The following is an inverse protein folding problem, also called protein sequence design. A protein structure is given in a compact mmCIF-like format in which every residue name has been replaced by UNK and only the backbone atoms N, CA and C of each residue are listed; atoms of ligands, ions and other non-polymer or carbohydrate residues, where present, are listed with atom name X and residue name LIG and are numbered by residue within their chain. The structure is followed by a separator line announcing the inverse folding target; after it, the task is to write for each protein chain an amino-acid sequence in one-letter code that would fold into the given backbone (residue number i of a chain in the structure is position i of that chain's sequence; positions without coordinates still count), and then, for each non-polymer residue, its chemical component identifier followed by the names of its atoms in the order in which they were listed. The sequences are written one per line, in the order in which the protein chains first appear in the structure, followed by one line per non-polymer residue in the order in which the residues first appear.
data_IF_946602719144
#
_entry.id   IF_946602719144
#
_cell.length_a   1.000
_cell.length_b   1.000
_cell.length_c   1.000
_cell.angle_alpha   90.00
_cell.angle_beta   90.00
_cell.angle_gamma   90.00
#
_symmetry.space_group_name_H-M   'P 1'
#
loop_
_entity.id
_entity.type
_entity.pdbx_description
1 polymer ?
#
# COMPACT_ATOMS: atom_id res chain seq x y z
N UNK A 1 -25.22 -35.76 -43.13
CA UNK A 1 -23.35 -35.93 -42.68
C UNK A 1 -22.58 -34.52 -42.53
N UNK A 2 -23.18 -33.90 -43.96
CA UNK A 2 -22.14 -32.30 -43.64
C UNK A 2 -22.68 -31.67 -42.97
N UNK A 3 -23.51 -31.08 -41.99
CA UNK A 3 -24.30 -30.59 -41.08
C UNK A 3 -24.27 -31.37 -39.47
N UNK A 4 -23.92 -32.28 -39.69
CA UNK A 4 -23.57 -32.66 -38.54
C UNK A 4 -22.01 -33.12 -37.59
N UNK A 5 -21.28 -32.88 -39.22
CA UNK A 5 -19.60 -32.54 -38.79
C UNK A 5 -19.65 -31.53 -38.47
N UNK A 6 -20.08 -30.23 -39.25
CA UNK A 6 -19.96 -28.49 -38.62
C UNK A 6 -20.79 -28.31 -36.90
N UNK A 7 -21.79 -29.16 -36.87
CA UNK A 7 -22.01 -28.95 -35.16
C UNK A 7 -21.57 -29.65 -34.27
N UNK A 8 -20.44 -30.65 -34.89
CA UNK A 8 -19.60 -31.37 -33.79
C UNK A 8 -18.45 -30.18 -33.95
N UNK A 9 -17.81 -29.54 -35.00
CA UNK A 9 -16.94 -28.62 -34.61
C UNK A 9 -17.26 -27.51 -33.38
N UNK A 10 -18.44 -27.45 -33.78
CA UNK A 10 -19.04 -25.75 -33.22
C UNK A 10 -18.53 -26.03 -31.68
N UNK A 11 -19.28 -27.53 -31.15
CA UNK A 11 -19.13 -27.87 -29.72
C UNK A 11 -17.81 -27.85 -29.29
N UNK A 12 -16.95 -28.40 -29.68
CA UNK A 12 -15.32 -28.24 -29.61
C UNK A 12 -14.64 -26.87 -29.46
N UNK A 13 -15.46 -25.39 -30.25
CA UNK A 13 -14.62 -24.35 -29.87
C UNK A 13 -15.60 -24.08 -28.56
N UNK A 14 -16.67 -24.37 -28.37
CA UNK A 14 -17.33 -23.66 -27.08
C UNK A 14 -16.72 -24.23 -25.91
N UNK A 15 -15.92 -25.43 -25.83
CA UNK A 15 -15.26 -26.33 -25.02
C UNK A 15 -13.82 -25.87 -24.98
N UNK A 16 -13.61 -24.96 -25.45
CA UNK A 16 -11.91 -24.43 -25.48
C UNK A 16 -11.22 -23.17 -24.65
N UNK A 17 -12.18 -22.88 -24.20
CA UNK A 17 -12.61 -21.81 -23.40
C UNK A 17 -12.43 -21.49 -21.33
N UNK A 18 -12.03 -22.40 -21.25
CA UNK A 18 -12.55 -22.61 -19.78
C UNK A 18 -11.21 -23.61 -19.12
N UNK A 19 -10.09 -22.63 -19.09
CA UNK A 19 -9.13 -22.91 -18.08
C UNK A 19 -9.78 -22.44 -16.90
N UNK A 20 -9.69 -23.93 -16.21
CA UNK A 20 -10.47 -23.71 -14.70
C UNK A 20 -8.88 -22.68 -13.98
N UNK A 21 -9.56 -21.51 -13.10
CA UNK A 21 -8.60 -20.65 -12.50
C UNK A 21 -8.17 -21.70 -11.30
N UNK A 22 -6.83 -21.39 -11.74
CA UNK A 22 -6.05 -22.20 -10.86
C UNK A 22 -5.57 -21.24 -9.48
N UNK A 23 -5.92 -21.24 -7.91
CA UNK A 23 -5.54 -20.80 -6.84
C UNK A 23 -4.31 -21.81 -5.94
N UNK A 24 -4.06 -21.03 -4.86
CA UNK A 24 -3.26 -21.42 -3.80
C UNK A 24 -3.76 -22.51 -3.51
N UNK A 25 -3.27 -23.69 -3.59
CA UNK A 25 -3.56 -24.91 -2.62
C UNK A 25 -2.27 -24.97 -1.58
N UNK A 26 -2.29 -25.41 -0.79
CA UNK A 26 -1.21 -25.17 0.97
C UNK A 26 -1.15 -26.94 0.82
N UNK A 27 -0.21 -27.63 0.45
CA UNK A 27 0.40 -29.07 0.73
C UNK A 27 -0.56 -29.19 2.42
N UNK A 28 -0.50 -28.31 3.62
CA UNK A 28 -0.33 -28.37 4.91
C UNK A 28 -1.21 -27.10 5.48
N UNK A 29 -1.77 -27.42 6.38
CA UNK A 29 -2.73 -26.13 7.18
C UNK A 29 -2.59 -26.86 8.51
N UNK A 30 -2.13 -25.37 9.69
CA UNK A 30 -2.05 -26.16 10.80
C UNK A 30 -3.44 -24.58 11.09
N UNK A 31 -3.65 -24.90 12.35
CA UNK A 31 -4.38 -24.86 13.22
C UNK A 31 -4.39 -23.25 13.84
N UNK A 32 -4.64 -22.09 13.59
CA UNK A 32 -4.15 -20.81 14.63
C UNK A 32 -4.23 -21.04 15.99
N UNK A 33 -3.39 -20.68 16.25
CA UNK A 33 -3.07 -20.77 18.24
C UNK A 33 -3.60 -19.73 18.62
N UNK A 34 -3.86 -18.89 18.06
CA UNK A 34 -4.49 -17.79 18.57
C UNK A 34 -6.11 -17.74 17.90
N UNK A 35 -7.10 -17.16 19.09
CA UNK A 35 -8.72 -17.03 18.13
C UNK A 35 -8.96 -15.88 17.64
N UNK A 36 -9.39 -15.09 16.55
CA UNK A 36 -9.47 -13.80 16.38
C UNK A 36 -10.67 -13.14 16.91
N UNK A 37 -10.26 -11.80 17.84
CA UNK A 37 -11.10 -11.29 18.68
C UNK A 37 -11.78 -10.55 17.85
N UNK A 38 -13.11 -10.00 17.99
CA UNK A 38 -14.31 -9.36 17.22
C UNK A 38 -14.33 -8.25 17.75
N UNK A 39 -14.15 -7.46 16.62
CA UNK A 39 -14.13 -5.74 16.73
C UNK A 39 -15.89 -5.26 15.67
N UNK A 40 -16.25 -4.30 16.79
CA UNK A 40 -17.55 -3.23 16.28
C UNK A 40 -17.84 -3.08 15.29
N UNK A 41 -16.62 -3.04 14.08
CA UNK A 41 -17.19 -2.42 12.91
C UNK A 41 -16.35 -3.37 11.69
N UNK A 42 -16.32 -3.13 10.56
CA UNK A 42 -15.75 -3.82 9.39
C UNK A 42 -15.34 -3.34 8.34
N UNK A 43 -14.29 -3.43 8.12
CA UNK A 43 -13.36 -2.39 7.38
C UNK A 43 -14.51 -2.14 6.09
N UNK A 44 -14.77 -0.77 5.86
CA UNK A 44 -15.26 -0.09 4.51
C UNK A 44 -14.25 0.60 3.61
N UNK A 45 -12.92 1.31 4.04
CA UNK A 45 -12.15 1.75 3.56
C UNK A 45 -10.23 1.40 3.76
N UNK A 46 -9.68 1.47 3.07
CA UNK A 46 -8.45 1.30 3.62
C UNK A 46 -7.36 1.98 2.32
N UNK A 47 -6.35 2.27 3.15
CA UNK A 47 -4.73 2.61 2.17
C UNK A 47 -3.56 1.94 3.24
N UNK A 48 -2.54 2.13 2.70
CA UNK A 48 -0.89 1.52 3.71
C UNK A 48 -1.03 2.43 4.80
N UNK A 49 -1.76 3.10 5.67
CA UNK A 49 -1.63 3.86 6.85
C UNK A 49 -3.05 3.41 7.54
N UNK A 50 -4.10 3.58 7.06
CA UNK A 50 -5.58 3.62 7.72
C UNK A 50 -6.25 2.57 7.42
N UNK A 51 -7.21 2.44 7.88
CA UNK A 51 -8.60 1.54 7.64
C UNK A 51 -9.92 1.68 8.48
N UNK A 52 -10.62 2.40 7.57
CA UNK A 52 -11.81 2.95 7.89
C UNK A 52 -12.98 2.07 8.30
N UNK A 53 -13.93 2.02 9.35
CA UNK A 53 -15.09 1.25 9.62
C UNK A 53 -16.07 1.66 9.63
N UNK A 54 -17.33 0.91 9.36
CA UNK A 54 -18.71 1.25 9.02
C UNK A 54 -19.39 2.29 10.55
N UNK A 55 -18.31 1.62 11.53
CA UNK A 55 -18.72 2.16 13.03
C UNK A 55 -18.58 3.54 13.26
N UNK A 56 -18.16 4.36 12.66
CA UNK A 56 -17.66 5.71 12.85
C UNK A 56 -16.11 5.39 13.86
N UNK A 57 -15.43 4.31 13.17
CA UNK A 57 -13.78 4.57 14.10
C UNK A 57 -13.03 4.07 12.91
N UNK A 58 -11.95 3.91 13.16
CA UNK A 58 -10.53 3.55 12.19
C UNK A 58 -9.40 2.84 12.71
N UNK A 59 -8.76 2.21 12.17
CA UNK A 59 -7.69 1.34 12.60
C UNK A 59 -6.42 2.23 11.69
N UNK A 60 -5.34 2.92 12.91
CA UNK A 60 -4.53 3.91 12.18
C UNK A 60 -3.14 2.74 12.44
N UNK A 61 -2.13 3.08 11.89
CA UNK A 61 -0.72 2.16 11.32
C UNK A 61 -0.06 2.02 12.53
N UNK A 62 -0.42 2.40 13.81
CA UNK A 62 0.03 1.43 15.07
C UNK A 62 -1.22 0.11 15.59
N UNK A 63 -1.88 -0.34 14.53
CA UNK A 63 -3.37 -0.88 15.15
C UNK A 63 -4.15 -0.65 15.88
N UNK A 64 -4.36 0.73 16.54
CA UNK A 64 -5.31 0.70 17.64
C UNK A 64 -6.46 1.15 16.73
N UNK A 65 -7.45 0.98 17.36
CA UNK A 65 -9.36 1.28 16.99
C UNK A 65 -9.37 2.86 17.86
N UNK A 66 -9.64 3.66 16.70
CA UNK A 66 -9.72 5.11 17.13
C UNK A 66 -11.21 5.45 16.83
N UNK A 67 -11.91 5.61 17.99
CA UNK A 67 -13.22 6.49 17.87
C UNK A 67 -13.33 7.27 17.06
N UNK A 68 -14.10 7.75 15.86
CA UNK A 68 -14.09 9.19 14.92
C UNK A 68 -15.24 9.14 13.96
N UNK A 69 -15.69 10.23 14.58
CA UNK A 69 -17.09 10.40 13.46
C UNK A 69 -16.58 11.05 12.31
N UNK A 70 -16.63 10.09 11.17
CA UNK A 70 -16.33 10.97 9.85
C UNK A 70 -17.32 11.84 9.20
N UNK A 71 -17.30 13.05 8.52
CA UNK A 71 -18.17 13.43 8.08
C UNK A 71 -18.59 12.44 6.64
N UNK A 72 -19.87 12.22 5.82
CA UNK A 72 -19.44 11.54 4.72
C UNK A 72 -19.22 12.43 3.69
N UNK A 73 -18.76 11.05 2.79
CA UNK A 73 -18.39 11.34 1.63
C UNK A 73 -16.54 11.91 1.54
N UNK A 74 -16.52 11.81 3.15
CA UNK A 74 -14.67 12.18 3.30
C UNK A 74 -14.10 10.86 3.32
N UNK A 75 -12.97 10.63 3.38
CA UNK A 75 -11.63 9.50 3.37
C UNK A 75 -10.86 10.18 4.24
N UNK A 76 -10.76 9.23 5.12
CA UNK A 76 -9.28 9.18 6.14
C UNK A 76 -7.99 8.54 4.80
N UNK A 77 -6.99 9.48 4.77
CA UNK A 77 -5.97 9.55 3.97
C UNK A 77 -4.85 9.06 5.09
N UNK A 78 -4.57 9.96 6.08
CA UNK A 78 -2.97 9.34 6.86
C UNK A 78 -4.01 10.06 8.43
N UNK A 79 -2.96 9.79 9.30
CA UNK A 79 -2.97 9.93 10.58
C UNK A 79 -1.75 10.66 11.35
N UNK A 80 -1.77 11.58 12.22
CA UNK A 80 -0.56 11.74 12.65
C UNK A 80 -0.65 12.33 13.99
N UNK A 81 0.21 11.35 15.17
CA UNK A 81 -0.58 11.71 16.47
C UNK A 81 -1.94 11.78 16.66
N UNK A 82 -2.77 12.28 17.24
CA UNK A 82 -3.85 13.14 17.43
C UNK A 82 -5.02 13.74 16.47
N UNK A 83 -4.32 14.11 15.07
CA UNK A 83 -4.74 14.46 13.97
C UNK A 83 -4.86 13.70 12.61
N UNK A 84 -6.02 13.92 12.38
CA UNK A 84 -6.69 12.93 10.89
C UNK A 84 -6.81 14.05 9.82
N UNK A 85 -6.27 12.96 9.42
CA UNK A 85 -6.21 13.98 7.64
C UNK A 85 -7.31 13.21 6.80
N UNK A 86 -8.07 14.26 5.97
CA UNK A 86 -9.38 13.81 5.86
C UNK A 86 -9.25 14.50 4.04
N UNK A 87 -10.11 13.27 2.83
CA UNK A 87 -9.96 14.13 1.82
C UNK A 87 -11.55 13.46 1.07
N UNK A 88 -11.86 14.29 0.53
CA UNK A 88 -13.33 13.89 -0.41
C UNK A 88 -13.03 14.11 -2.13
N UNK A 89 -13.47 13.50 -2.50
CA UNK A 89 -13.23 13.35 -4.19
C UNK A 89 -13.20 14.68 -4.79
N UNK A 90 -14.03 15.85 -4.42
CA UNK A 90 -13.96 17.25 -4.54
C UNK A 90 -13.14 18.29 -4.28
N UNK A 91 -11.69 18.00 -3.86
CA UNK A 91 -10.47 18.59 -3.64
C UNK A 91 -10.97 19.22 -1.96
N UNK A 92 -11.80 18.80 -1.41
CA UNK A 92 -11.73 19.36 -0.09
C UNK A 92 -11.09 18.53 0.66
N UNK A 93 -9.97 18.84 1.39
CA UNK A 93 -9.17 18.55 2.19
C UNK A 93 -9.49 19.00 4.07
N UNK A 94 -8.88 18.57 4.68
CA UNK A 94 -9.32 19.19 6.32
C UNK A 94 -8.16 18.21 7.07
N UNK A 95 -8.01 18.89 8.58
CA UNK A 95 -6.88 18.53 9.60
C UNK A 95 -7.77 18.52 10.29
N UNK A 96 -8.38 17.33 11.30
CA UNK A 96 -9.26 17.38 12.50
C UNK A 96 -8.24 17.01 13.69
N UNK A 97 -8.43 17.53 14.68
CA UNK A 97 -8.25 16.34 15.95
C UNK A 97 -9.32 15.63 16.23
N UNK A 98 -9.24 14.68 17.52
CA UNK A 98 -10.14 13.65 17.62
C UNK A 98 -11.57 13.92 18.16
N UNK A 99 -11.14 15.29 18.65
CA UNK A 99 -12.62 16.28 19.37
C UNK A 99 -13.83 16.14 17.89
N UNK A 100 -12.78 16.41 16.97
CA UNK A 100 -13.70 16.98 15.46
C UNK A 100 -13.53 18.28 15.53
N UNK A 101 -12.16 18.96 16.43
CA UNK A 101 -12.08 20.46 15.68
C UNK A 101 -11.70 20.47 14.60
N UNK A 102 -11.41 21.57 13.86
CA UNK A 102 -11.06 21.96 12.44
C UNK A 102 -9.84 22.42 12.35
N UNK A 103 -8.68 22.09 12.27
CA UNK A 103 -7.26 22.64 12.25
C UNK A 103 -6.54 23.85 11.26
N UNK A 104 -7.14 23.13 10.21
CA UNK A 104 -6.82 22.99 8.93
C UNK A 104 -7.84 22.81 7.76
N UNK A 105 -8.06 23.87 7.16
CA UNK A 105 -8.58 23.36 5.52
C UNK A 105 -8.47 24.11 4.30
N UNK A 106 -8.54 23.43 3.43
CA UNK A 106 -8.15 23.96 2.24
C UNK A 106 -9.37 23.11 0.90
N UNK A 107 -9.46 23.92 -0.46
CA UNK A 107 -10.21 23.34 -0.95
C UNK A 107 -9.70 23.29 -2.23
N UNK A 108 -8.92 22.05 -2.93
CA UNK A 108 -8.03 22.04 -4.04
C UNK A 108 -9.02 21.90 -5.52
N UNK A 109 -7.89 22.09 -6.68
CA UNK A 109 -9.47 21.67 -8.19
C UNK A 109 -9.20 20.34 -8.39
N UNK A 110 -8.58 19.33 -7.04
CA UNK A 110 -8.48 18.18 -7.50
C UNK A 110 -8.58 17.42 -6.18
N UNK A 111 -8.97 15.79 -5.68
CA UNK A 111 -9.08 15.23 -4.58
C UNK A 111 -7.59 15.19 -4.25
N UNK A 112 -7.39 15.51 -2.88
CA UNK A 112 -5.89 14.69 -2.19
C UNK A 112 -6.07 12.84 -2.21
N UNK A 113 -5.10 12.45 -2.49
CA UNK A 113 -4.84 11.09 -2.38
C UNK A 113 -3.95 10.22 -1.44
N UNK A 114 -2.90 11.39 -1.43
CA UNK A 114 -2.11 11.44 0.29
C UNK A 114 -1.43 12.36 0.25
N UNK A 115 -1.08 12.09 1.76
CA UNK A 115 -0.56 13.50 2.74
C UNK A 115 0.15 13.01 3.97
N UNK A 116 1.19 13.51 4.02
CA UNK A 116 1.79 13.63 5.80
C UNK A 116 2.14 14.93 6.43
N UNK A 117 2.40 14.83 7.48
CA UNK A 117 2.67 15.90 8.24
C UNK A 117 4.01 15.66 8.89
N UNK A 118 4.68 17.33 9.04
CA UNK A 118 5.47 16.99 10.26
C UNK A 118 5.38 18.46 11.19
N UNK A 119 4.98 18.20 12.30
CA UNK A 119 4.72 19.37 13.23
C UNK A 119 3.47 20.66 12.33
N UNK A 120 3.53 21.44 12.13
CA UNK A 120 2.54 22.32 11.13
C UNK A 120 2.62 22.72 9.92
N UNK A 121 4.17 21.95 9.20
CA UNK A 121 4.14 21.48 7.90
C UNK A 121 2.99 20.43 7.54
N UNK A 122 2.95 20.43 5.91
CA UNK A 122 1.69 19.65 5.62
C UNK A 122 2.54 19.56 3.61
N UNK A 123 2.61 18.24 3.81
CA UNK A 123 3.00 17.29 2.44
C UNK A 123 1.93 16.54 1.30
N UNK A 124 1.09 17.09 0.60
CA UNK A 124 0.00 16.43 -0.10
C UNK A 124 0.42 16.22 -1.77
N UNK A 125 0.04 14.95 -2.16
CA UNK A 125 -0.16 14.71 -3.33
C UNK A 125 -1.56 14.97 -4.23
N UNK A 126 -1.88 15.39 -4.81
CA UNK A 126 -3.27 15.61 -5.54
C UNK A 126 -3.45 14.60 -6.50
N UNK A 127 -4.79 14.42 -6.81
CA UNK A 127 -4.98 13.26 -7.97
C UNK A 127 -4.44 13.65 -9.36
N UNK A 128 -4.35 15.05 -9.91
CA UNK A 128 -3.82 15.29 -11.24
C UNK A 128 -2.27 15.87 -11.11
N UNK A 129 -1.92 14.86 -10.13
CA UNK A 129 -0.72 14.23 -9.70
C UNK A 129 0.53 15.64 -9.60
N UNK A 130 -0.38 17.07 -8.76
CA UNK A 130 0.25 18.32 -8.41
C UNK A 130 0.56 17.89 -6.54
N UNK A 131 1.81 18.95 -6.83
CA UNK A 131 2.66 18.59 -5.04
C UNK A 131 2.12 19.55 -4.65
N UNK A 132 2.15 19.44 -3.07
CA UNK A 132 1.57 20.33 -2.50
C UNK A 132 2.24 20.47 -1.16
N UNK A 133 3.02 21.80 -0.90
CA UNK A 133 3.94 22.47 0.58
C UNK A 133 2.72 23.13 0.97
N UNK A 134 2.08 22.58 2.28
CA UNK A 134 1.88 24.13 3.15
C UNK A 134 1.89 24.16 4.26
N UNK A 135 1.35 24.90 5.03
CA UNK A 135 1.55 24.47 6.42
C UNK A 135 0.14 25.26 7.38
N UNK A 136 0.04 24.63 8.25
CA UNK A 136 -1.10 25.16 9.32
C UNK A 136 -1.69 26.66 9.26
N UNK A 137 -0.48 27.30 9.70
CA UNK A 137 -1.03 28.72 9.70
C UNK A 137 -0.58 29.44 8.91
N UNK A 138 0.73 29.29 7.84
CA UNK A 138 1.06 30.14 7.08
C UNK A 138 0.57 30.16 5.68
N UNK A 139 -0.59 28.51 5.26
CA UNK A 139 -1.45 28.44 4.07
C UNK A 139 -0.43 27.42 3.44
N UNK A 140 -0.53 27.55 1.71
CA UNK A 140 0.28 27.37 0.89
C UNK A 140 1.23 27.94 0.47
N UNK A 141 2.69 27.33 0.48
CA UNK A 141 3.32 27.82 -0.18
C UNK A 141 4.34 27.29 -1.54
N UNK A 142 3.61 25.86 -1.81
CA UNK A 142 3.86 25.13 -3.11
C UNK A 142 3.30 24.83 -3.60
N UNK A 143 2.48 25.11 -5.14
CA UNK A 143 1.60 24.00 -5.49
C UNK A 143 2.71 23.71 -7.06
N UNK A 144 2.56 22.84 -7.26
CA UNK A 144 3.54 22.34 -8.67
C UNK A 144 2.84 21.41 -9.34
N UNK A 145 2.13 21.03 -10.62
CA UNK A 145 1.65 20.33 -11.34
C UNK A 145 3.53 19.51 -12.04
N UNK A 146 2.92 18.43 -11.42
CA UNK A 146 4.16 17.74 -12.47
C UNK A 146 3.91 16.56 -13.93
N UNK A 147 3.07 17.15 -14.59
CA UNK A 147 2.37 16.39 -15.67
C UNK A 147 1.13 15.36 -15.27
N UNK A 148 0.90 14.49 -16.57
CA UNK A 148 -0.40 13.44 -16.13
C UNK A 148 -0.15 12.28 -14.89
N UNK A 149 -0.62 11.50 -14.67
CA UNK A 149 -1.08 10.04 -14.62
C UNK A 149 -2.30 9.19 -14.75
N UNK A 150 -2.54 8.40 -15.55
CA UNK A 150 -3.37 7.92 -16.13
C UNK A 150 -3.49 6.73 -15.41
N UNK A 151 -4.85 6.40 -14.69
CA UNK A 151 -5.38 4.96 -14.41
C UNK A 151 -4.07 4.44 -13.40
N UNK A 152 -4.83 4.86 -11.93
CA UNK A 152 -3.73 4.71 -10.83
C UNK A 152 -3.81 3.58 -10.28
N UNK A 153 -2.76 3.17 -9.50
CA UNK A 153 -3.03 2.31 -8.09
C UNK A 153 -3.02 2.65 -6.77
N UNK A 154 -4.50 2.29 -6.46
CA UNK A 154 -5.16 2.83 -4.75
C UNK A 154 -4.06 2.74 -3.90
N UNK A 155 -2.61 2.23 -4.04
CA UNK A 155 -1.70 2.14 -3.10
C UNK A 155 -0.59 3.22 -3.04
N UNK A 156 -1.41 3.90 -3.03
CA UNK A 156 -0.53 5.66 -2.85
C UNK A 156 0.53 5.70 -1.55
N UNK A 157 1.72 5.50 -2.46
CA UNK A 157 2.70 6.30 -0.95
C UNK A 157 2.49 7.49 -0.69
N UNK A 158 2.75 7.67 0.78
CA UNK A 158 2.64 9.19 1.51
C UNK A 158 3.99 9.99 1.16
N UNK A 159 4.03 11.48 0.94
CA UNK A 159 4.90 12.27 1.02
C UNK A 159 5.63 11.79 2.17
N UNK A 160 7.40 12.06 2.62
CA UNK A 160 8.00 11.67 3.56
C UNK A 160 9.24 12.88 4.01
N UNK A 161 8.76 13.60 4.72
CA UNK A 161 9.89 14.84 5.55
C UNK A 161 10.90 14.49 5.77
N UNK A 162 12.44 15.03 5.62
CA UNK A 162 13.68 14.42 6.15
C UNK A 162 14.06 16.10 6.54
N UNK A 163 14.26 16.05 7.60
CA UNK A 163 15.02 17.74 7.93
C UNK A 163 15.00 18.57 7.07
N UNK A 164 15.58 19.38 6.35
CA UNK A 164 15.92 20.19 4.99
C UNK A 164 14.43 20.06 3.58
N UNK A 165 14.40 18.89 3.24
CA UNK A 165 13.51 18.29 2.17
C UNK A 165 12.33 17.38 2.69
N UNK A 166 11.51 16.91 1.82
CA UNK A 166 10.33 16.21 1.54
C UNK A 166 10.34 16.01 -0.31
N UNK A 167 10.33 14.78 0.07
CA UNK A 167 10.54 13.53 -0.50
C UNK A 167 8.93 13.05 -1.38
N UNK A 168 8.56 13.35 -2.54
CA UNK A 168 7.05 13.34 -3.24
C UNK A 168 7.11 12.21 -3.72
N UNK A 169 6.31 11.19 -3.80
CA UNK A 169 6.06 9.87 -4.44
C UNK A 169 4.93 10.01 -5.40
N UNK A 170 5.37 10.18 -6.64
CA UNK A 170 4.34 10.73 -8.02
C UNK A 170 3.87 9.77 -8.50
N UNK A 171 2.63 10.17 -8.87
CA UNK A 171 1.64 9.11 -9.62
C UNK A 171 1.84 8.58 -10.78
N UNK A 172 2.89 9.16 -11.51
CA UNK A 172 3.49 8.73 -13.08
C UNK A 172 5.09 7.87 -12.72
N UNK A 173 5.45 7.23 -11.67
CA UNK A 173 6.74 6.65 -11.52
C UNK A 173 7.80 7.51 -11.17
N UNK A 174 7.58 8.33 -10.58
CA UNK A 174 8.73 9.28 -9.95
C UNK A 174 8.65 9.56 -9.01
N UNK A 175 9.88 10.24 -8.11
CA UNK A 175 9.78 10.81 -7.01
C UNK A 175 10.65 11.93 -7.24
N UNK A 176 9.60 13.15 -6.79
CA UNK A 176 10.07 14.52 -6.23
C UNK A 176 11.25 15.06 -5.09
N UNK A 177 12.04 15.49 -5.10
CA UNK A 177 13.02 15.83 -4.03
C UNK A 177 12.85 17.78 -3.62
N UNK A 178 11.83 17.94 -3.11
CA UNK A 178 11.62 19.47 -2.94
C UNK A 178 12.39 20.30 -1.76
N UNK A 179 13.23 20.96 -1.85
CA UNK A 179 13.71 21.63 -0.86
C UNK A 179 13.18 22.66 0.08
N UNK A 180 12.70 22.09 1.39
CA UNK A 180 11.66 23.35 2.52
C UNK A 180 12.77 24.32 2.36
N UNK A 181 13.44 25.21 2.48
CA UNK A 181 13.65 26.52 2.26
C UNK A 181 13.91 26.74 0.76
N UNK A 182 14.28 26.71 -0.40
CA UNK A 182 14.12 27.56 -1.13
C UNK A 182 12.90 26.90 -1.82
N UNK A 183 11.74 26.01 -1.98
CA UNK A 183 10.68 25.32 -2.15
C UNK A 183 11.04 25.01 -3.85
N UNK A 184 12.25 24.67 -4.11
CA UNK A 184 12.36 23.90 -5.52
C UNK A 184 12.85 22.76 -5.52
N UNK A 185 11.97 22.12 -6.61
CA UNK A 185 12.76 20.66 -6.79
C UNK A 185 13.96 21.26 -7.04
N UNK A 186 14.85 20.10 -6.56
CA UNK A 186 15.95 19.83 -6.57
C UNK A 186 16.63 18.95 -7.28
N UNK A 187 15.74 17.88 -7.65
CA UNK A 187 16.12 16.70 -8.24
C UNK A 187 14.85 15.74 -8.24
N UNK A 188 14.22 15.02 -9.64
CA UNK A 188 13.03 14.23 -9.75
C UNK A 188 13.74 12.93 -10.07
N UNK A 189 13.61 11.67 -9.24
CA UNK A 189 13.93 10.47 -9.95
C UNK A 189 12.94 9.72 -10.32
N UNK A 190 13.64 9.15 -11.38
CA UNK A 190 12.53 7.74 -11.88
C UNK A 190 12.62 6.19 -11.52
N UNK A 191 11.56 6.15 -10.86
CA UNK A 191 11.33 4.98 -10.90
C UNK A 191 10.94 3.83 -11.88
N UNK A 192 10.18 4.24 -12.53
CA UNK A 192 9.37 3.52 -13.66
C UNK A 192 9.29 4.81 -14.66
N UNK A 193 8.79 3.93 -15.83
CA UNK A 193 8.36 4.67 -16.81
C UNK A 193 7.07 4.21 -17.89
N UNK A 194 6.03 3.26 -17.04
CA UNK A 194 5.21 2.53 -17.21
C UNK A 194 3.68 3.90 -17.47
N UNK A 195 3.09 3.45 -18.98
CA UNK A 195 2.21 4.29 -19.10
C UNK A 195 0.67 4.57 -17.92
N UNK A 196 0.36 3.04 -17.47
CA UNK A 196 -0.56 3.20 -16.29
C UNK A 196 -0.20 2.18 -15.22
N UNK A 197 -0.88 2.35 -14.47
CA UNK A 197 -0.73 2.36 -12.88
C UNK A 197 0.93 2.25 -12.15
N UNK A 198 1.10 3.60 -12.48
CA UNK A 198 2.63 3.63 -12.53
C UNK A 198 2.75 4.67 -11.33
N UNK A 199 1.71 5.04 -10.39
CA UNK A 199 2.34 5.03 -9.17
C UNK A 199 3.68 4.86 -8.22
N UNK A 200 4.16 5.45 -7.57
CA UNK A 200 5.04 5.06 -6.09
C UNK A 200 3.76 4.44 -5.09
N UNK A 201 4.08 3.16 -5.07
CA UNK A 201 3.40 2.27 -4.38
C UNK A 201 3.68 2.08 -2.93
N UNK A 202 5.30 2.39 -2.59
CA UNK A 202 6.36 1.98 -1.63
C UNK A 202 6.95 3.07 -1.47
N UNK A 203 7.08 3.81 -0.28
CA UNK A 203 8.21 4.23 -0.02
C UNK A 203 8.91 4.06 1.80
N UNK A 204 10.20 3.65 1.89
CA UNK A 204 10.33 3.30 3.00
C UNK A 204 11.86 4.26 2.89
N UNK A 205 12.32 5.22 4.02
CA UNK A 205 13.69 5.59 4.29
C UNK A 205 14.08 5.22 5.94
N UNK A 206 15.19 4.96 4.95
CA UNK A 206 16.33 4.32 6.62
C UNK A 206 17.75 5.20 6.76
N UNK A 207 17.88 5.98 7.25
CA UNK A 207 19.44 6.67 7.34
C UNK A 207 19.50 7.41 6.10
N UNK A 208 20.47 7.20 5.23
CA UNK A 208 20.52 7.67 3.77
C UNK A 208 20.25 7.37 2.84
N UNK A 209 19.21 5.45 3.23
CA UNK A 209 18.98 5.00 1.82
C UNK A 209 17.25 4.77 2.14
N UNK A 210 17.13 5.21 0.84
CA UNK A 210 15.50 4.92 0.43
C UNK A 210 14.74 3.96 -1.03
N UNK A 211 14.20 3.63 -0.20
CA UNK A 211 13.71 2.68 -1.14
C UNK A 211 12.51 2.61 -1.79
N UNK A 212 12.26 2.37 -3.02
CA UNK A 212 10.52 3.14 -3.83
C UNK A 212 10.31 2.12 -4.52
N UNK A 213 9.16 1.89 -4.84
CA UNK A 213 8.47 0.80 -5.25
C UNK A 213 7.30 1.72 -6.66
N UNK A 214 7.24 0.99 -7.81
CA UNK A 214 6.05 0.63 -8.57
C UNK A 214 5.25 -0.88 -8.46
N UNK A 215 4.45 -0.75 -9.12
CA UNK A 215 3.95 -1.86 -9.28
C UNK A 215 4.89 -2.88 -10.35
N UNK A 216 6.03 -2.53 -10.88
CA UNK A 216 6.78 -3.13 -12.15
C UNK A 216 8.12 -2.99 -11.36
N UNK A 217 8.39 -2.04 -10.81
CA UNK A 217 10.01 -2.32 -10.55
C UNK A 217 10.62 -1.43 -9.17
N UNK A 218 11.53 -2.05 -8.44
CA UNK A 218 12.15 -1.44 -7.16
C UNK A 218 12.89 -0.25 -7.20
N UNK A 219 13.31 0.06 -6.30
CA UNK A 219 14.58 1.27 -6.51
C UNK A 219 15.47 1.68 -5.35
N UNK A 220 16.52 1.43 -5.38
CA UNK A 220 17.36 2.04 -3.70
C UNK A 220 18.12 2.65 -4.06
N UNK A 221 17.78 4.19 -3.39
CA UNK A 221 18.69 5.20 -3.73
C UNK A 221 19.85 5.38 -2.16
N UNK A 222 20.87 5.45 -2.87
CA UNK A 222 21.80 5.68 -1.77
C UNK A 222 22.42 7.23 -1.87
N UNK A 223 23.02 8.01 -1.18
CA UNK A 223 24.29 9.20 -1.41
C UNK A 223 24.89 8.89 -2.98
N UNK A 224 25.16 7.64 -3.01
CA UNK A 224 26.11 7.41 -4.04
C UNK A 224 25.86 6.81 -5.15
N UNK A 225 24.69 6.18 -5.20
CA UNK A 225 24.32 5.15 -6.42
C UNK A 225 22.79 5.19 -5.98
N UNK A 226 22.57 4.44 -7.97
CA UNK A 226 21.07 3.95 -7.54
C UNK A 226 20.81 2.94 -8.11
N UNK A 227 19.96 2.11 -7.93
CA UNK A 227 20.10 0.93 -8.21
C UNK A 227 18.26 0.27 -8.34
N UNK A 228 18.25 -0.70 -9.83
CA UNK A 228 16.90 -0.85 -9.96
C UNK A 228 16.85 -2.50 -10.22
N UNK A 229 15.48 -2.85 -9.55
CA UNK A 229 15.12 -4.22 -9.77
C UNK A 229 13.99 -4.48 -10.79
N UNK A 230 13.43 -4.77 -11.67
CA UNK A 230 12.55 -5.27 -12.85
C UNK A 230 11.54 -6.44 -11.43
N UNK A 231 10.60 -6.37 -11.50
CA UNK A 231 9.50 -7.35 -10.82
C UNK A 231 7.97 -7.12 -11.05
N UNK A 232 7.48 -7.88 -11.41
CA UNK A 232 5.99 -7.58 -11.50
C UNK A 232 5.31 -7.55 -9.86
N UNK A 233 5.49 -6.48 -9.61
CA UNK A 233 5.23 -6.21 -7.98
C UNK A 233 3.90 -6.58 -7.10
N UNK A 234 3.68 -7.15 -6.20
CA UNK A 234 2.23 -6.91 -5.67
C UNK A 234 2.43 -6.29 -4.25
N UNK A 235 3.79 -6.53 -3.31
CA UNK A 235 3.94 -5.82 -2.22
C UNK A 235 5.28 -5.83 -2.17
N UNK A 236 5.61 -4.87 -0.89
CA UNK A 236 7.41 -4.66 -1.06
C UNK A 236 6.79 -4.21 0.56
N UNK A 237 8.13 -4.90 1.32
CA UNK A 237 8.33 -4.71 2.72
C UNK A 237 9.77 -4.66 3.17
N UNK A 238 10.51 -4.02 4.16
CA UNK A 238 11.80 -3.81 4.22
C UNK A 238 12.00 -4.40 5.73
N UNK A 239 13.30 -4.75 5.97
CA UNK A 239 13.58 -4.91 7.75
C UNK A 239 15.24 -3.95 7.57
N UNK A 240 15.87 -3.87 8.40
CA UNK A 240 17.19 -2.83 8.70
C UNK A 240 18.01 -3.38 7.66
N UNK A 241 18.03 -4.42 6.67
CA UNK A 241 19.32 -4.80 6.29
C UNK A 241 18.79 -5.59 4.72
N UNK A 242 16.95 -6.35 4.80
CA UNK A 242 16.68 -6.76 3.54
C UNK A 242 15.13 -6.16 3.01
N UNK A 243 15.06 -6.34 1.99
CA UNK A 243 14.00 -6.53 0.99
C UNK A 243 13.35 -7.24 0.55
N UNK A 244 11.98 -7.68 1.12
CA UNK A 244 11.13 -8.58 0.63
C UNK A 244 10.33 -8.00 -0.51
N UNK A 245 10.02 -8.68 -1.54
CA UNK A 245 9.16 -8.29 -2.49
C UNK A 245 8.02 -9.61 -2.88
N UNK A 246 6.98 -8.96 -2.69
CA UNK A 246 6.23 -10.20 -2.96
C UNK A 246 5.35 -9.90 -4.53
N UNK A 247 5.17 -10.87 -5.42
CA UNK A 247 5.28 -10.45 -6.26
C UNK A 247 3.80 -10.85 -6.86
N UNK A 248 2.90 -10.61 -7.71
CA UNK A 248 1.65 -10.90 -8.86
C UNK A 248 1.68 -12.56 -8.85
N UNK A 249 3.10 -12.95 -9.38
CA UNK A 249 2.72 -14.85 -9.70
C UNK A 249 3.05 -15.44 -8.47
N UNK A 250 3.21 -14.55 -7.41
CA UNK A 250 3.06 -15.75 -6.01
C UNK A 250 4.48 -16.06 -5.49
N UNK A 251 5.35 -15.15 -6.33
CA UNK A 251 6.82 -15.51 -5.75
C UNK A 251 6.75 -14.40 -4.37
N UNK A 252 8.11 -14.72 -3.13
CA UNK A 252 8.66 -13.67 -2.42
C UNK A 252 9.80 -14.04 -2.84
N UNK A 253 10.31 -13.01 -2.78
CA UNK A 253 12.02 -12.46 -3.31
C UNK A 253 12.87 -12.32 -2.31
N UNK A 254 13.47 -12.15 -1.63
CA UNK A 254 14.64 -11.45 -0.31
C UNK A 254 16.10 -11.04 -1.07
N UNK A 255 15.94 -10.10 -0.94
CA UNK A 255 17.24 -8.75 -1.46
C UNK A 255 17.74 -8.55 -0.24
N UNK A 256 18.95 -8.36 -0.62
CA UNK A 256 19.38 -6.88 0.23
C UNK A 256 19.56 -5.72 0.02
N UNK A 257 19.62 -4.60 0.45
CA UNK A 257 19.77 -2.95 0.19
C UNK A 257 20.50 -2.70 -1.38
N UNK A 258 21.24 -3.91 -1.45
CA UNK A 258 22.04 -3.98 -3.08
C UNK A 258 21.35 -4.20 -4.20
N UNK A 259 19.83 -4.35 -3.68
CA UNK A 259 19.31 -6.01 -4.51
C UNK A 259 19.49 -6.72 -5.23
N UNK A 260 20.46 -7.53 -4.67
CA UNK A 260 21.01 -8.78 -4.59
C UNK A 260 20.02 -9.80 -4.11
N UNK A 261 19.58 -10.71 -5.04
CA UNK A 261 18.94 -11.70 -4.39
C UNK A 261 19.71 -12.50 -3.34
N UNK A 262 19.48 -12.71 -1.96
CA UNK A 262 19.37 -13.50 -1.26
C UNK A 262 18.65 -15.19 -1.22
N UNK A 263 17.29 -15.04 -1.28
CA UNK A 263 16.67 -16.43 -1.59
C UNK A 263 15.61 -15.96 -2.19
N UNK A 264 14.57 -17.27 -2.21
CA UNK A 264 13.05 -16.72 -3.29
C UNK A 264 12.50 -18.11 -2.71
N UNK A 265 10.93 -18.06 -2.72
CA UNK A 265 10.41 -19.16 -2.60
C UNK A 265 8.61 -18.64 -3.08
N UNK A 266 8.55 -19.55 -4.21
CA UNK A 266 7.40 -19.83 -4.59
C UNK A 266 6.14 -20.11 -4.39
N UNK A 267 4.97 -19.35 -3.87
CA UNK A 267 3.82 -19.65 -3.56
C UNK A 267 2.65 -20.25 -5.01
N UNK A 268 2.39 -20.83 -5.46
CA UNK A 268 1.99 -21.59 -6.64
C UNK A 268 0.58 -20.94 -6.91
N UNK A 269 0.34 -19.92 -7.60
CA UNK A 269 -0.92 -19.32 -7.91
C UNK A 269 -1.55 -18.37 -6.31
N UNK A 270 -0.47 -18.16 -5.59
CA UNK A 270 -0.81 -17.70 -4.68
C UNK A 270 -1.24 -16.07 -5.37
N UNK A 271 -2.65 -15.23 -4.54
CA UNK A 271 -3.01 -13.93 -4.76
C UNK A 271 -2.65 -13.03 -3.50
N UNK A 272 -1.69 -12.60 -3.55
CA UNK A 272 -1.01 -11.79 -2.15
C UNK A 272 -2.07 -10.52 -2.21
N UNK A 273 -2.39 -10.41 -0.75
CA UNK A 273 -3.52 -9.29 -1.10
C UNK A 273 -2.56 -7.99 0.09
N UNK A 274 -2.09 -8.75 0.98
CA UNK A 274 -1.54 -7.59 2.11
C UNK A 274 0.08 -8.28 2.82
N UNK A 275 0.60 -7.49 3.17
CA UNK A 275 1.83 -8.09 4.21
C UNK A 275 2.33 -7.24 5.12
N UNK A 276 3.40 -7.86 5.94
CA UNK A 276 3.66 -6.86 7.05
C UNK A 276 5.06 -7.93 7.52
N UNK A 277 6.16 -7.19 8.40
CA UNK A 277 6.70 -7.66 8.90
C UNK A 277 6.68 -7.46 10.63
N UNK A 278 6.94 -8.41 10.88
CA UNK A 278 6.82 -8.63 12.25
C UNK A 278 7.08 -10.08 13.25
N UNK A 279 8.06 -9.48 14.77
CA UNK A 279 8.80 -10.42 14.83
C UNK A 279 9.95 -11.41 14.59
N UNK A 280 10.34 -10.93 13.65
CA UNK A 280 11.41 -11.51 12.34
C UNK A 280 10.63 -12.40 11.76
N UNK A 281 9.29 -12.45 11.35
CA UNK A 281 8.74 -13.19 10.04
C UNK A 281 7.75 -12.15 9.38
N UNK A 282 7.77 -12.49 8.11
CA UNK A 282 7.00 -11.98 7.26
C UNK A 282 5.72 -12.79 7.34
N UNK A 283 4.90 -11.83 7.65
CA UNK A 283 3.30 -12.27 7.56
C UNK A 283 2.33 -11.81 6.14
N UNK A 284 1.81 -12.81 5.63
CA UNK A 284 1.24 -12.86 3.89
C UNK A 284 -0.36 -13.33 3.81
N UNK A 285 -1.03 -11.94 3.42
CA UNK A 285 -2.69 -12.70 3.51
C UNK A 285 -2.76 -12.61 1.79
N UNK A 286 -3.23 -14.09 2.01
CA UNK A 286 -3.55 -14.85 0.45
C UNK A 286 -4.76 -14.80 0.59
N UNK A 287 -5.57 -14.07 -0.76
CA UNK A 287 -7.17 -13.65 -0.97
C UNK A 287 -8.03 -14.65 -0.62
N UNK A 288 -7.44 -15.77 -0.86
CA UNK A 288 -8.63 -17.31 -1.10
C UNK A 288 -8.76 -17.57 0.56
N UNK A 289 -8.15 -16.92 1.31
CA UNK A 289 -8.29 -17.06 2.82
C UNK A 289 -7.18 -17.83 3.40
N UNK A 290 -5.67 -17.74 2.98
CA UNK A 290 -4.61 -17.99 3.75
C UNK A 290 -3.68 -17.05 4.65
N UNK A 291 -3.79 -16.88 5.56
CA UNK A 291 -2.48 -16.61 6.05
C UNK A 291 -1.00 -17.05 6.63
N UNK A 292 -0.30 -16.75 5.24
CA UNK A 292 1.32 -17.47 5.41
C UNK A 292 2.15 -16.33 6.81
N UNK A 293 2.75 -17.59 7.66
CA UNK A 293 3.31 -16.92 8.44
C UNK A 293 5.01 -17.74 7.45
N UNK A 294 5.68 -16.71 7.46
CA UNK A 294 7.31 -16.81 7.06
C UNK A 294 8.66 -16.21 7.69
N UNK A 295 9.46 -17.21 8.19
CA UNK A 295 10.90 -16.78 8.53
C UNK A 295 11.39 -15.71 7.43
N UNK A 296 12.03 -14.62 8.64
CA UNK A 296 13.06 -13.40 7.22
C UNK A 296 14.30 -14.57 6.59
N UNK A 297 14.07 -15.54 6.77
CA UNK A 297 15.34 -16.75 6.30
C UNK A 297 14.88 -17.41 4.52
N UNK A 298 13.39 -17.66 4.46
CA UNK A 298 12.44 -17.98 3.74
C UNK A 298 12.54 -19.53 3.82
N UNK A 299 13.43 -19.83 4.98
CA UNK A 299 12.94 -21.26 4.87
C UNK A 299 12.11 -22.44 5.64
N UNK A 300 11.69 -21.66 6.56
CA UNK A 300 10.39 -22.49 7.12
C UNK A 300 9.02 -20.98 7.28
N UNK A 301 8.16 -21.98 7.10
CA UNK A 301 6.33 -21.33 6.75
C UNK A 301 5.56 -21.98 7.46
N UNK A 302 4.70 -20.98 8.01
CA UNK A 302 3.56 -22.16 8.60
C UNK A 302 2.46 -21.36 7.48
N UNK A 303 1.27 -22.18 7.14
CA UNK A 303 -0.20 -21.74 6.66
C UNK A 303 -1.11 -22.09 7.48
N UNK A 304 -2.34 -20.63 7.99
CA UNK A 304 -3.28 -20.97 8.68
C UNK A 304 -4.14 -20.54 7.44
N UNK A 305 -5.83 -21.61 8.09
CA UNK A 305 -7.00 -21.13 6.82
C UNK A 305 -7.47 -20.10 7.90
N UNK A 306 -7.83 -19.22 7.07
CA UNK A 306 -8.88 -18.28 7.65
C UNK A 306 -10.51 -17.77 7.00
N UNK A 307 -11.01 -18.78 6.94
CA UNK A 307 -12.39 -19.47 5.97
C UNK A 307 -12.94 -17.86 5.93
N UNK A 308 -13.47 -17.15 6.96
CA UNK A 308 -13.81 -15.83 7.00
C UNK A 308 -13.29 -14.99 5.93
N UNK A 309 -12.01 -14.76 5.59
CA UNK A 309 -11.39 -13.69 5.28
C UNK A 309 -11.43 -13.97 4.03
N UNK A 310 -11.54 -14.77 3.37
CA UNK A 310 -11.77 -14.77 1.56
C UNK A 310 -12.34 -13.93 1.14
N UNK A 311 -11.90 -13.04 0.00
CA UNK A 311 -11.91 -12.30 -0.56
C UNK A 311 -12.05 -10.83 0.32
N UNK A 312 -12.25 -10.53 1.39
CA UNK A 312 -12.18 -9.37 2.49
C UNK A 312 -11.35 -8.46 2.16
N UNK A 313 -11.57 -7.40 2.45
CA UNK A 313 -11.20 -6.18 2.93
C UNK A 313 -10.26 -6.48 4.38
N UNK A 314 -8.86 -6.13 4.14
CA UNK A 314 -8.05 -5.81 5.23
C UNK A 314 -7.01 -5.30 5.15
N UNK A 315 -6.55 -5.17 6.13
CA UNK A 315 -5.64 -4.04 6.90
C UNK A 315 -4.27 -5.41 8.25
N UNK A 316 -3.28 -4.39 7.78
CA UNK A 316 -2.21 -5.36 8.57
C UNK A 316 -1.79 -4.07 9.59
N UNK A 317 -1.04 -3.72 10.70
CA UNK A 317 -0.47 -3.01 11.34
C UNK A 317 -0.34 -3.61 12.59
N UNK A 318 1.45 -3.42 13.05
CA UNK A 318 2.07 -3.67 14.31
C UNK A 318 1.36 -4.89 15.09
N UNK A 319 1.73 -6.08 14.27
CA UNK A 319 1.28 -6.94 14.70
C UNK A 319 -0.05 -8.02 14.35
N UNK A 320 -1.21 -7.19 14.11
CA UNK A 320 -2.48 -7.34 13.96
C UNK A 320 -2.68 -7.74 12.79
N UNK A 321 -3.59 -8.29 12.52
CA UNK A 321 -4.51 -8.67 11.31
C UNK A 321 -6.13 -8.20 11.32
N UNK A 322 -6.21 -7.16 10.72
CA UNK A 322 -7.45 -6.91 11.04
C UNK A 322 -8.60 -7.23 9.45
N UNK A 323 -9.83 -8.31 9.38
CA UNK A 323 -10.75 -8.72 8.36
C UNK A 323 -11.91 -8.54 8.85
N UNK A 324 -13.00 -8.56 8.41
CA UNK A 324 -14.23 -8.34 8.23
C UNK A 324 -14.74 -7.56 9.59
N UNK A 325 -15.37 -8.06 10.76
CA UNK A 325 -15.28 -7.20 12.22
C UNK A 325 -14.07 -8.19 13.05
N UNK A 326 -13.19 -8.98 12.63
CA UNK A 326 -12.29 -9.61 13.50
C UNK A 326 -10.68 -8.95 13.13
N UNK A 327 -10.14 -8.78 14.99
CA UNK A 327 -8.66 -8.99 14.78
C UNK A 327 -7.96 -9.79 15.12
N UNK A 328 -6.89 -10.27 14.15
CA UNK A 328 -6.17 -11.28 15.02
C UNK A 328 -4.87 -10.93 15.00
N UNK A 329 -3.95 -11.03 16.76
CA UNK A 329 -2.92 -10.42 17.13
C UNK A 329 -1.90 -11.77 16.19
N UNK A 330 -0.54 -11.64 16.02
CA UNK A 330 0.34 -12.18 15.53
C UNK A 330 1.11 -12.88 16.21
N UNK A 331 2.10 -13.72 16.31
CA UNK A 331 2.53 -14.61 17.52
C UNK A 331 4.35 -14.05 17.63
#
# INVERSE_FOLDING_TARGET
MRHFLLFAVILFIFNACGTKREYYQPSQVNSLSNTPKNISGKIVNFNNNVAQLDNNAFINNLGDIVKFKLDKNYNIINTYQDEILIADDNGNFKIINLKGEELYSYKFNESVISASLDGDDIALVLASNTLVYANKNLGIKLLQNLGTAYAQDSRYASPYFLNTIIIYPMLNGKLAIVNKSTLKISREIIVSSEEFFNNIIYLHIKNDTMIASTAEKVIVVTPNRTLYLNENIKEVNANDNEIFILTKDGRIIKNDYNLRKIDEIKFQFALFSKSTLYNNSLYVFEKTGYLIKINTDLKNFIVYKLNDAVDKKSFMANGKFFYQNKMLEFN
#
